data_IF_414819113541
#
_entry.id   IF_414819113541
#
_cell.length_a   1.000
_cell.length_b   1.000
_cell.length_c   1.000
_cell.angle_alpha   90.00
_cell.angle_beta   90.00
_cell.angle_gamma   90.00
#
_symmetry.space_group_name_H-M   'P 1'
#
loop_
_entity.id
_entity.type
_entity.pdbx_description
1 polymer ?
#
# COMPACT_ATOMS: atom_id res chain seq x y z
N UNK A 1 26.71 35.28 -10.38
CA UNK A 1 25.56 34.03 -11.08
C UNK A 1 25.81 32.90 -9.90
N UNK A 2 24.85 33.30 -8.72
CA UNK A 2 24.70 32.20 -7.62
C UNK A 2 23.88 31.20 -7.88
N UNK A 3 24.80 29.78 -7.74
CA UNK A 3 24.22 28.62 -7.71
C UNK A 3 23.31 28.50 -7.33
N UNK A 4 21.82 28.51 -7.48
CA UNK A 4 20.63 27.81 -6.11
C UNK A 4 20.87 26.33 -5.78
N UNK A 5 21.05 26.36 -4.56
CA UNK A 5 21.12 25.59 -3.77
C UNK A 5 20.20 24.76 -3.51
N UNK A 6 20.00 23.49 -4.54
CA UNK A 6 19.00 22.36 -4.63
C UNK A 6 18.98 21.95 -3.07
N UNK A 7 17.44 22.62 -2.79
CA UNK A 7 17.13 21.79 -1.36
C UNK A 7 16.35 20.44 -1.42
N UNK A 8 17.14 19.76 -1.31
CA UNK A 8 16.88 18.10 -1.41
C UNK A 8 16.44 18.12 0.10
N UNK A 9 15.18 18.71 0.22
CA UNK A 9 14.57 18.27 1.25
C UNK A 9 14.07 16.56 0.91
N UNK A 10 14.83 15.60 1.80
CA UNK A 10 14.89 14.56 1.34
C UNK A 10 13.70 13.87 2.54
N UNK A 11 12.58 14.35 1.58
CA UNK A 11 11.57 13.96 2.00
C UNK A 11 10.75 12.63 2.19
N UNK A 12 10.50 11.55 3.39
CA UNK A 12 10.55 10.50 3.00
C UNK A 12 9.87 9.59 1.73
N UNK A 13 10.64 9.49 0.86
CA UNK A 13 9.73 8.89 -0.41
C UNK A 13 9.51 7.04 0.25
N UNK A 14 8.26 7.10 -0.24
CA UNK A 14 7.71 5.55 -0.48
C UNK A 14 8.62 4.94 -1.37
N UNK A 15 9.10 3.45 -0.66
CA UNK A 15 9.92 2.79 -1.06
C UNK A 15 9.14 2.03 -2.71
N UNK A 16 9.54 1.79 -3.90
CA UNK A 16 8.72 1.73 -4.84
C UNK A 16 7.77 1.94 -5.42
N UNK A 17 7.42 3.77 -4.53
CA UNK A 17 6.29 4.00 -5.06
C UNK A 17 4.65 3.59 -4.45
N UNK A 18 5.15 2.54 -3.62
CA UNK A 18 4.25 1.95 -3.22
C UNK A 18 3.73 2.94 -1.96
N UNK A 19 2.19 3.46 -1.55
CA UNK A 19 1.66 3.89 -0.23
C UNK A 19 0.27 3.37 -0.51
N UNK A 20 1.08 2.59 0.89
CA UNK A 20 0.09 2.10 1.90
C UNK A 20 -1.40 3.11 2.53
N UNK A 21 -2.33 2.43 2.51
CA UNK A 21 -3.50 3.52 3.16
C UNK A 21 -4.19 2.56 3.71
N UNK A 22 -5.24 3.21 4.89
CA UNK A 22 -6.48 2.86 5.51
C UNK A 22 -7.25 3.86 5.51
N UNK A 23 -9.08 3.31 5.18
CA UNK A 23 -9.89 4.64 5.19
C UNK A 23 -10.55 4.01 6.68
N UNK A 24 -10.57 5.20 7.36
CA UNK A 24 -11.63 5.42 8.55
C UNK A 24 -12.76 5.27 7.99
N UNK A 25 -13.55 4.06 9.25
CA UNK A 25 -14.75 3.73 8.83
C UNK A 25 -16.14 4.48 9.34
N UNK A 26 -15.40 6.06 9.69
CA UNK A 26 -16.01 7.17 10.07
C UNK A 26 -16.57 7.81 8.59
N UNK A 27 -15.63 7.60 7.67
CA UNK A 27 -16.19 8.36 5.86
C UNK A 27 -17.56 7.65 5.67
N UNK A 28 -18.65 8.02 4.56
CA UNK A 28 -19.42 7.82 3.85
C UNK A 28 -18.79 7.20 3.08
N UNK A 29 -19.95 6.38 2.57
CA UNK A 29 -19.41 5.53 0.92
C UNK A 29 -19.21 6.28 -0.19
N UNK A 30 -19.75 7.48 0.02
CA UNK A 30 -19.56 9.23 -1.17
C UNK A 30 -18.37 9.24 -0.78
N UNK A 31 -17.74 9.75 0.53
CA UNK A 31 -16.48 10.45 0.62
C UNK A 31 -15.02 9.35 0.12
N UNK A 32 -15.33 7.67 0.55
CA UNK A 32 -14.93 6.81 0.46
C UNK A 32 -14.17 6.89 -1.01
N UNK A 33 -15.65 6.91 -2.01
CA UNK A 33 -15.31 7.35 -3.43
C UNK A 33 -14.56 8.00 -3.89
N UNK A 34 -14.62 9.52 -3.23
CA UNK A 34 -13.96 10.54 -3.55
C UNK A 34 -12.20 10.68 -3.51
N UNK A 35 -12.14 9.71 -2.03
CA UNK A 35 -10.60 9.59 -1.76
C UNK A 35 -10.30 8.31 -2.39
N UNK A 36 -10.83 7.39 -2.88
CA UNK A 36 -10.14 6.52 -3.42
C UNK A 36 -10.70 6.83 -5.60
N UNK A 37 -11.25 8.04 -5.83
CA UNK A 37 -10.84 8.67 -7.04
C UNK A 37 -9.58 9.41 -7.01
N UNK A 38 -9.74 10.74 -6.17
CA UNK A 38 -8.32 11.36 -5.76
C UNK A 38 -7.25 10.34 -6.11
N UNK A 39 -6.82 8.83 -5.11
CA UNK A 39 -5.64 8.45 -5.15
C UNK A 39 -5.56 7.95 -6.45
N UNK A 40 -6.63 7.01 -7.49
CA UNK A 40 -6.56 6.56 -8.99
C UNK A 40 -6.24 7.63 -9.91
N UNK A 41 -6.55 9.16 -9.72
CA UNK A 41 -6.35 10.46 -10.53
C UNK A 41 -4.46 10.76 -10.00
N UNK A 42 -3.94 10.30 -8.93
CA UNK A 42 -2.43 10.70 -8.89
C UNK A 42 -2.01 9.50 -9.57
N UNK A 43 -2.42 8.17 -9.22
CA UNK A 43 -1.96 7.20 -9.59
C UNK A 43 -1.43 7.56 -11.94
N UNK A 44 -2.51 7.93 -12.24
CA UNK A 44 -2.68 7.87 -13.82
C UNK A 44 -2.12 8.75 -13.85
N UNK A 45 -2.09 10.08 -13.60
CA UNK A 45 -1.07 11.38 -13.85
C UNK A 45 0.24 11.19 -13.46
N UNK A 46 0.92 10.43 -12.64
CA UNK A 46 2.11 10.12 -12.55
C UNK A 46 2.83 8.84 -13.03
N UNK A 47 1.82 8.27 -13.86
CA UNK A 47 1.95 6.92 -14.78
C UNK A 47 3.37 7.62 -16.12
N UNK A 48 4.24 7.60 -15.83
CA UNK A 48 5.52 7.94 -17.29
C UNK A 48 6.03 6.59 -17.69
N UNK A 49 5.93 6.58 -19.21
CA UNK A 49 6.67 5.68 -20.37
C UNK A 49 6.09 3.80 -19.95
N UNK A 50 4.48 4.52 -19.49
CA UNK A 50 4.39 2.88 -18.80
C UNK A 50 4.33 2.44 -17.65
N UNK A 51 5.25 3.18 -17.19
CA UNK A 51 5.47 2.72 -15.16
C UNK A 51 4.83 3.43 -14.17
N UNK A 52 4.15 2.39 -13.65
CA UNK A 52 3.37 3.14 -12.25
C UNK A 52 3.99 3.82 -11.29
N UNK A 53 4.65 5.07 -11.68
CA UNK A 53 5.16 5.59 -10.15
C UNK A 53 4.96 5.73 -8.66
N UNK A 54 3.94 5.78 -8.44
CA UNK A 54 2.83 5.94 -7.03
C UNK A 54 2.10 4.97 -7.38
N UNK A 55 1.61 4.23 -6.56
CA UNK A 55 0.51 3.02 -6.72
C UNK A 55 0.23 2.68 -5.09
N UNK A 56 -1.35 3.76 -4.85
CA UNK A 56 -1.94 3.20 -3.87
C UNK A 56 -2.64 1.70 -3.15
N UNK A 57 -2.20 1.21 -2.35
CA UNK A 57 -2.46 -0.40 -1.98
C UNK A 57 -3.30 -0.33 -0.51
N UNK A 58 -4.58 -1.18 -0.45
CA UNK A 58 -4.88 -1.21 0.93
C UNK A 58 -4.20 -1.81 1.79
N UNK A 59 -3.45 -1.52 3.14
CA UNK A 59 -3.03 -2.23 4.33
C UNK A 59 -4.45 -2.92 4.42
N UNK A 60 -4.17 -4.07 4.12
CA UNK A 60 -4.97 -5.39 4.32
C UNK A 60 -4.90 -5.47 5.98
N UNK A 61 -5.61 -5.61 7.07
CA UNK A 61 -5.03 -6.01 8.19
C UNK A 61 -4.61 -5.28 9.12
N UNK A 62 -5.38 -3.98 9.68
CA UNK A 62 -5.55 -3.14 10.86
C UNK A 62 -6.87 -3.25 11.21
N UNK A 63 -8.40 -3.71 10.78
CA UNK A 63 -8.87 -3.37 11.20
C UNK A 63 -9.91 -4.30 10.96
N UNK A 64 -9.83 -5.61 11.34
CA UNK A 64 -10.94 -6.78 11.53
C UNK A 64 -10.89 -7.07 13.31
N UNK A 65 -11.19 -6.53 14.28
CA UNK A 65 -11.14 -6.97 15.40
C UNK A 65 -10.33 -6.78 16.56
N UNK A 66 -10.30 -6.06 17.16
CA UNK A 66 -9.59 -6.72 18.70
C UNK A 66 -9.88 -8.26 19.06
N UNK A 67 -8.75 -8.69 19.21
CA UNK A 67 -8.47 -10.14 19.10
C UNK A 67 -8.18 -11.03 17.59
N UNK A 68 -6.60 -11.11 17.63
CA UNK A 68 -6.27 -12.62 17.15
C UNK A 68 -5.67 -12.87 15.69
N UNK A 69 -4.59 -13.03 15.96
CA UNK A 69 -3.02 -14.07 14.63
C UNK A 69 -2.84 -13.24 13.55
N UNK A 70 -2.04 -12.83 13.94
CA UNK A 70 -0.75 -13.00 13.29
C UNK A 70 -0.12 -14.99 13.11
N UNK A 71 -0.75 -15.20 12.09
CA UNK A 71 -0.29 -16.40 11.80
C UNK A 71 1.05 -16.03 10.60
N UNK A 72 2.03 -15.85 10.91
CA UNK A 72 3.36 -16.31 10.30
C UNK A 72 3.60 -17.29 11.06
N UNK A 73 3.94 -18.85 10.34
CA UNK A 73 4.67 -19.47 10.40
C UNK A 73 4.26 -20.80 9.40
N UNK A 74 4.76 -20.43 8.05
CA UNK A 74 6.12 -22.27 8.44
C UNK A 74 5.63 -23.34 6.95
N UNK A 75 6.10 -23.51 6.26
CA UNK A 75 5.92 -24.56 5.54
C UNK A 75 5.51 -25.57 5.98
N UNK A 76 4.57 -26.62 5.29
CA UNK A 76 4.54 -28.19 5.87
C UNK A 76 4.73 -28.74 4.17
N UNK A 77 5.92 -29.23 3.89
CA UNK A 77 5.83 -30.56 2.61
C UNK A 77 5.35 -31.71 3.28
N UNK A 78 4.14 -32.12 2.24
CA UNK A 78 3.13 -32.94 2.67
C UNK A 78 3.81 -34.51 1.63
N UNK A 79 4.64 -34.91 2.71
CA UNK A 79 4.42 -36.51 2.63
C UNK A 79 4.13 -37.40 3.75
N UNK A 80 2.98 -38.32 3.44
CA UNK A 80 2.54 -39.31 4.12
C UNK A 80 3.14 -40.42 3.74
N UNK A 81 4.05 -41.34 4.60
CA UNK A 81 4.30 -42.58 4.60
C UNK A 81 3.65 -43.74 5.27
N UNK A 82 2.61 -44.61 4.49
CA UNK A 82 2.55 -45.51 4.94
C UNK A 82 1.30 -46.03 6.05
N UNK A 83 0.26 -46.45 6.25
CA UNK A 83 -0.17 -47.86 6.36
C UNK A 83 -1.16 -48.52 6.37
N UNK A 84 -2.08 -49.42 5.72
CA UNK A 84 -2.95 -50.69 5.93
C UNK A 84 -2.48 -51.75 5.32
#
# INVERSE_FOLDING_TARGET
MQRGVAQSTAGTRWTNGIVPYVMSPNFTVQQQALITGAMRNIERLTTINNRKCVQFRPKVGQNTGWRGQLQLTLQVPTSPTSSH
#
